data_IF_850366597793
#
_entry.id   IF_850366597793
#
_cell.length_a   1.000
_cell.length_b   1.000
_cell.length_c   1.000
_cell.angle_alpha   90.00
_cell.angle_beta   90.00
_cell.angle_gamma   90.00
#
_symmetry.space_group_name_H-M   'P 1'
#
loop_
_entity.id
_entity.type
_entity.pdbx_description
1 polymer ?
#
# COMPACT_ATOMS: atom_id res chain seq x y z
N UNK A 1 -30.01 43.39 26.09
CA UNK A 1 -28.39 43.09 25.64
C UNK A 1 -27.84 42.38 26.00
N UNK A 2 -28.08 41.15 27.20
CA UNK A 2 -27.42 40.01 27.54
C UNK A 2 -27.98 38.85 27.06
N UNK A 3 -28.79 38.79 26.11
CA UNK A 3 -29.61 37.49 25.29
C UNK A 3 -28.32 37.55 23.94
N UNK A 4 -28.19 39.12 23.35
CA UNK A 4 -27.08 39.04 22.16
C UNK A 4 -26.00 38.52 22.61
N UNK A 5 -25.56 39.19 23.77
CA UNK A 5 -23.92 38.54 24.41
C UNK A 5 -23.40 36.99 24.42
N UNK A 6 -24.79 36.46 24.48
CA UNK A 6 -24.86 34.88 25.07
C UNK A 6 -24.91 34.55 23.30
N UNK A 7 -25.90 34.96 22.46
CA UNK A 7 -25.40 34.44 20.82
C UNK A 7 -24.18 34.48 20.28
N UNK A 8 -23.78 36.12 20.56
CA UNK A 8 -22.12 36.05 20.08
C UNK A 8 -20.99 34.44 20.54
N UNK A 9 -20.94 34.46 22.27
CA UNK A 9 -20.51 33.57 22.96
C UNK A 9 -20.89 31.82 22.14
N UNK A 10 -22.01 31.64 22.09
CA UNK A 10 -22.50 30.38 21.36
C UNK A 10 -21.87 30.26 20.19
N UNK A 11 -22.08 30.92 19.53
CA UNK A 11 -21.29 31.31 17.64
C UNK A 11 -20.09 31.21 17.86
N UNK A 12 -19.03 32.09 18.93
CA UNK A 12 -17.69 31.98 18.66
C UNK A 12 -17.16 30.88 19.50
N UNK A 13 -17.74 29.85 20.12
CA UNK A 13 -17.43 28.65 20.60
C UNK A 13 -17.72 27.32 19.51
N UNK A 14 -18.33 27.46 18.56
CA UNK A 14 -18.92 27.07 17.42
C UNK A 14 -17.91 26.52 16.50
N UNK A 15 -17.24 27.89 16.17
CA UNK A 15 -16.16 28.09 15.15
C UNK A 15 -14.74 27.84 15.52
N UNK A 16 -14.62 27.40 17.31
CA UNK A 16 -13.04 26.82 17.59
C UNK A 16 -13.58 25.09 17.96
N UNK A 17 -14.72 24.70 17.62
CA UNK A 17 -14.56 23.04 17.26
C UNK A 17 -14.17 22.70 15.81
N UNK A 18 -13.10 23.24 14.86
CA UNK A 18 -12.41 22.83 13.98
C UNK A 18 -11.66 21.44 14.92
N UNK A 19 -13.21 20.51 14.29
CA UNK A 19 -11.92 18.72 14.66
C UNK A 19 -11.45 18.71 13.86
N UNK A 20 -9.88 18.96 14.24
CA UNK A 20 -8.42 18.56 13.56
C UNK A 20 -9.23 17.21 13.00
N UNK A 21 -9.61 17.12 11.54
CA UNK A 21 -9.61 15.66 10.84
C UNK A 21 -7.93 15.30 11.60
N UNK A 22 -8.35 14.13 12.44
CA UNK A 22 -6.53 13.51 12.63
C UNK A 22 -6.28 12.35 10.94
N UNK A 23 -5.36 12.89 10.50
CA UNK A 23 -5.50 11.78 9.32
C UNK A 23 -4.82 10.27 9.88
N UNK A 24 -5.77 9.85 9.87
CA UNK A 24 -6.31 8.18 10.37
C UNK A 24 -5.60 7.39 9.50
N UNK A 25 -5.38 7.46 8.28
CA UNK A 25 -4.30 6.64 7.48
C UNK A 25 -3.04 6.28 8.01
N UNK A 26 -3.12 7.36 8.52
CA UNK A 26 -1.37 7.27 9.50
C UNK A 26 -0.95 5.87 9.96
N UNK A 27 -2.13 5.51 10.75
CA UNK A 27 -2.32 4.45 11.59
C UNK A 27 -2.68 2.63 10.44
N UNK A 28 -2.73 2.95 9.73
CA UNK A 28 -3.20 1.76 8.72
C UNK A 28 -1.66 1.26 8.09
N UNK A 29 -1.52 0.23 8.52
CA UNK A 29 -0.33 -0.71 7.88
C UNK A 29 -0.28 -1.30 7.20
N UNK A 30 -0.13 -1.07 6.14
CA UNK A 30 -0.68 -2.44 4.78
C UNK A 30 0.25 -3.38 4.63
N UNK A 31 1.79 -3.19 5.33
CA UNK A 31 2.30 -4.48 5.58
C UNK A 31 2.25 -5.32 7.06
N UNK A 32 1.11 -5.15 7.27
CA UNK A 32 0.66 -6.45 8.24
C UNK A 32 0.29 -7.47 7.99
N UNK A 33 0.38 -8.84 8.09
CA UNK A 33 1.32 -10.17 7.55
C UNK A 33 1.94 -10.28 6.66
N UNK A 34 2.56 -9.79 5.94
CA UNK A 34 3.69 -10.11 4.76
C UNK A 34 4.67 -10.24 5.64
N UNK A 35 5.10 -10.43 6.36
CA UNK A 35 6.27 -10.91 7.24
C UNK A 35 6.12 -12.04 8.24
N UNK A 36 6.02 -13.25 6.84
CA UNK A 36 5.96 -14.80 7.27
C UNK A 36 6.78 -15.73 6.50
N UNK A 37 6.22 -16.84 6.73
CA UNK A 37 6.62 -17.87 6.12
C UNK A 37 5.72 -18.85 5.13
N UNK A 38 6.36 -19.82 4.20
CA UNK A 38 5.71 -20.11 3.55
C UNK A 38 4.60 -21.20 3.72
N UNK A 39 4.87 -21.94 4.82
CA UNK A 39 3.77 -22.98 6.06
C UNK A 39 2.53 -21.79 6.55
N UNK A 40 2.75 -20.89 6.09
CA UNK A 40 1.56 -20.00 6.44
C UNK A 40 1.13 -19.08 5.47
N UNK A 41 1.44 -19.49 4.48
CA UNK A 41 1.29 -18.79 3.09
C UNK A 41 1.61 -17.50 2.70
N UNK A 42 3.19 -17.09 3.22
CA UNK A 42 3.24 -15.98 3.63
C UNK A 42 2.68 -15.04 4.05
N UNK A 43 1.35 -15.18 4.79
CA UNK A 43 0.37 -14.33 5.47
C UNK A 43 -1.10 -13.96 4.31
N UNK A 44 -0.74 -14.79 3.20
CA UNK A 44 -1.61 -14.31 2.17
C UNK A 44 -2.18 -12.62 1.88
N UNK A 45 -1.27 -12.36 1.99
CA UNK A 45 -1.47 -10.68 2.28
C UNK A 45 -0.99 -10.12 1.11
N UNK A 46 -0.44 -8.85 1.17
CA UNK A 46 0.56 -8.22 0.65
C UNK A 46 0.03 -7.00 0.21
N UNK A 47 0.94 -5.66 -0.18
CA UNK A 47 0.75 -3.79 0.20
C UNK A 47 0.28 -3.63 -0.47
N UNK A 48 -1.63 -3.34 -0.58
CA UNK A 48 -2.13 -2.65 -1.46
C UNK A 48 -2.09 -1.62 -1.96
N UNK A 49 -1.75 -0.34 -2.59
CA UNK A 49 -2.74 0.35 -3.43
C UNK A 49 -3.78 0.57 -3.85
N UNK A 50 -5.05 0.85 -3.26
CA UNK A 50 -6.42 0.88 -4.18
C UNK A 50 -6.79 2.05 -4.47
N UNK A 51 -6.34 3.34 -4.24
CA UNK A 51 -6.38 4.82 -4.34
C UNK A 51 -6.51 5.23 -5.25
N UNK A 52 -7.41 6.26 -6.65
CA UNK A 52 -8.65 6.46 -6.16
C UNK A 52 -9.68 5.85 -6.52
N UNK A 53 -9.53 4.64 -7.18
CA UNK A 53 -10.04 3.34 -7.70
C UNK A 53 -10.06 2.13 -7.16
N UNK A 54 -10.97 1.63 -6.25
CA UNK A 54 -10.70 0.41 -5.15
C UNK A 54 -10.61 -0.76 -5.92
N UNK A 55 -11.18 -0.80 -7.19
CA UNK A 55 -11.20 -2.19 -7.78
C UNK A 55 -9.67 -2.56 -8.89
N UNK A 56 -8.53 -1.61 -8.66
CA UNK A 56 -7.30 -1.55 -9.05
C UNK A 56 -6.57 -1.71 -8.01
N UNK A 57 -5.99 -2.70 -7.34
CA UNK A 57 -5.27 -2.83 -6.25
C UNK A 57 -3.62 -3.05 -7.19
N UNK A 58 -2.77 -1.80 -6.93
CA UNK A 58 -1.65 -1.99 -6.73
C UNK A 58 -0.58 -2.73 -5.74
N UNK A 59 0.44 -2.87 -6.41
CA UNK A 59 1.34 -3.88 -5.05
C UNK A 59 2.37 -3.90 -5.76
N UNK A 60 3.65 -3.73 -4.98
CA UNK A 60 5.32 -4.48 -5.35
C UNK A 60 5.43 -5.74 -5.78
N UNK A 61 6.28 -6.41 -6.12
CA UNK A 61 6.29 -7.82 -6.79
C UNK A 61 7.84 -8.34 -5.98
N UNK A 62 7.66 -8.93 -4.79
CA UNK A 62 8.78 -9.25 -4.39
C UNK A 62 9.03 -10.95 -5.30
N UNK A 63 7.88 -11.66 -4.70
CA UNK A 63 7.66 -12.83 -5.51
C UNK A 63 7.93 -13.09 -6.74
N UNK A 64 8.30 -14.26 -7.63
CA UNK A 64 8.49 -15.01 -8.63
C UNK A 64 7.39 -14.71 -9.29
N UNK A 65 7.26 -14.52 -10.95
CA UNK A 65 5.81 -14.77 -11.87
C UNK A 65 6.10 -16.01 -11.67
N UNK A 66 4.59 -16.52 -11.61
CA UNK A 66 4.14 -18.09 -10.96
C UNK A 66 3.85 -18.95 -9.27
N UNK A 67 4.65 -17.91 -8.70
CA UNK A 67 4.92 -17.95 -7.13
C UNK A 67 3.45 -18.20 -6.74
N UNK A 68 2.90 -17.36 -7.23
CA UNK A 68 1.76 -16.51 -6.27
C UNK A 68 1.60 -16.13 -5.47
N UNK A 69 2.84 -15.67 -4.44
CA UNK A 69 2.73 -14.71 -3.52
C UNK A 69 3.34 -13.66 -4.36
N UNK A 70 2.51 -12.55 -4.64
CA UNK A 70 3.41 -11.31 -4.65
C UNK A 70 4.38 -10.59 -4.21
N UNK A 71 4.13 -10.38 -2.91
CA UNK A 71 5.01 -10.07 -1.67
C UNK A 71 5.36 -10.64 -0.23
N UNK A 72 6.35 -10.70 -0.24
CA UNK A 72 7.27 -11.27 0.63
C UNK A 72 8.17 -10.74 1.70
N UNK A 73 7.70 -10.09 2.82
CA UNK A 73 8.87 -9.42 3.20
C UNK A 73 10.08 -9.84 3.36
N UNK A 74 10.15 -10.80 4.00
CA UNK A 74 11.60 -11.26 3.53
C UNK A 74 12.77 -11.09 2.46
N UNK A 75 11.58 -10.75 1.22
CA UNK A 75 12.59 -10.55 0.24
C UNK A 75 13.36 -8.89 -0.10
N UNK A 76 14.29 -8.68 -0.16
CA UNK A 76 14.99 -7.57 -0.34
C UNK A 76 15.40 -6.99 -2.27
N UNK A 77 14.02 -8.12 -2.58
CA UNK A 77 14.27 -7.31 -4.36
C UNK A 77 12.65 -7.22 -4.78
N UNK A 78 12.76 -6.10 -5.65
CA UNK A 78 11.81 -5.67 -6.13
C UNK A 78 11.17 -6.09 -7.55
N UNK A 79 10.95 -7.35 -8.16
CA UNK A 79 10.92 -7.33 -9.52
C UNK A 79 9.90 -7.39 -10.50
N UNK A 80 9.12 -6.06 -9.91
CA UNK A 80 7.88 -5.99 -10.51
C UNK A 80 7.08 -4.64 -9.62
N UNK A 81 5.87 -3.79 -10.59
CA UNK A 81 4.96 -3.54 -9.36
C UNK A 81 3.82 -3.56 -10.31
N UNK A 82 2.36 -4.64 -9.53
CA UNK A 82 1.40 -5.80 -10.08
C UNK A 82 0.24 -5.53 -9.66
N UNK A 83 -1.04 -4.98 -10.67
CA UNK A 83 -1.82 -4.51 -10.70
C UNK A 83 -2.97 -6.25 -10.06
N UNK A 84 -3.81 -6.09 -9.71
CA UNK A 84 -4.59 -6.96 -9.24
C UNK A 84 -6.12 -6.41 -9.13
N UNK A 85 -6.94 -7.89 -8.89
CA UNK A 85 -8.11 -7.18 -8.94
C UNK A 85 -8.54 -7.36 -6.93
N UNK A 86 -7.67 -8.27 -6.32
CA UNK A 86 -7.75 -8.91 -4.69
C UNK A 86 -6.62 -8.54 -4.13
N UNK A 87 -6.93 -8.12 -3.20
CA UNK A 87 -6.23 -8.20 -1.71
C UNK A 87 -5.34 -9.22 -1.22
N UNK A 88 -5.68 -10.53 -1.88
CA UNK A 88 -5.09 -11.84 -1.84
C UNK A 88 -4.72 -12.97 -2.90
N UNK A 89 -3.71 -13.69 -2.59
CA UNK A 89 -3.41 -14.30 -3.95
C UNK A 89 -4.26 -15.58 -4.10
N UNK A 90 -4.58 -16.35 -2.79
CA UNK A 90 -5.55 -17.31 -2.32
C UNK A 90 -6.59 -17.69 -3.39
N UNK A 91 -7.14 -17.08 -3.82
CA UNK A 91 -8.32 -17.15 -5.23
C UNK A 91 -7.89 -17.34 -6.55
N UNK A 92 -6.37 -17.01 -6.32
CA UNK A 92 -5.74 -17.10 -7.89
C UNK A 92 -5.70 -15.82 -8.99
N UNK A 93 -5.91 -14.79 -7.99
CA UNK A 93 -5.67 -13.36 -8.55
C UNK A 93 -4.01 -13.13 -8.55
N UNK A 94 -3.34 -13.71 -9.66
CA UNK A 94 -2.17 -13.22 -9.57
C UNK A 94 -1.73 -12.25 -10.26
N UNK A 95 -2.25 -11.43 -10.19
CA UNK A 95 -2.06 -9.88 -11.10
C UNK A 95 -2.37 -10.25 -12.71
N UNK A 96 -3.09 -9.74 -13.03
CA UNK A 96 -3.33 -8.84 -14.55
C UNK A 96 -2.00 -8.24 -15.26
N UNK A 97 -1.66 -7.64 -14.67
CA UNK A 97 -0.26 -6.87 -15.07
C UNK A 97 0.81 -6.68 -14.23
N UNK A 98 2.00 -6.34 -14.81
CA UNK A 98 3.24 -6.52 -14.03
C UNK A 98 4.31 -5.17 -14.89
N UNK A 99 4.76 -3.84 -14.23
CA UNK A 99 5.31 -3.21 -14.78
C UNK A 99 6.78 -3.04 -14.18
N UNK A 100 7.81 -2.88 -15.09
CA UNK A 100 9.22 -2.95 -14.24
C UNK A 100 9.29 -1.98 -15.21
N UNK A 101 9.61 -0.47 -14.19
CA UNK A 101 10.62 0.29 -14.84
C UNK A 101 12.03 0.67 -15.15
N UNK A 102 12.55 0.55 -16.03
CA UNK A 102 14.02 0.41 -16.24
C UNK A 102 14.64 1.32 -16.90
N UNK A 103 16.02 1.45 -16.67
CA UNK A 103 16.86 2.85 -18.07
C UNK A 103 17.89 2.30 -18.44
N UNK A 104 17.96 2.40 -19.85
CA UNK A 104 18.93 1.16 -20.44
C UNK A 104 18.70 0.54 -21.01
N UNK A 105 19.23 -0.83 -21.17
CA UNK A 105 18.99 -2.03 -22.05
C UNK A 105 18.08 -2.44 -21.10
N UNK A 106 17.23 -3.29 -22.35
CA UNK A 106 15.91 -3.92 -21.63
C UNK A 106 16.45 -5.26 -21.58
N UNK A 107 15.85 -5.55 -20.09
CA UNK A 107 16.27 -7.12 -19.21
C UNK A 107 15.04 -7.68 -19.22
N UNK A 108 14.67 -9.00 -20.23
CA UNK A 108 13.74 -9.71 -19.61
C UNK A 108 13.71 -10.18 -18.82
N UNK A 109 14.79 -11.14 -18.42
CA UNK A 109 14.69 -11.68 -17.05
C UNK A 109 14.06 -11.15 -15.85
N UNK A 110 13.41 -11.73 -15.41
CA UNK A 110 13.00 -11.56 -13.51
C UNK A 110 13.92 -11.01 -12.63
N UNK A 111 14.35 -11.93 -12.54
CA UNK A 111 15.61 -11.84 -11.50
C UNK A 111 16.68 -11.23 -12.07
N UNK A 112 17.27 -10.98 -12.94
CA UNK A 112 18.21 -10.04 -13.47
C UNK A 112 18.00 -8.82 -13.71
N UNK A 113 16.13 -8.12 -13.42
CA UNK A 113 16.12 -6.79 -13.75
C UNK A 113 15.78 -6.63 -12.23
N UNK A 114 15.29 -7.61 -11.15
CA UNK A 114 15.04 -6.94 -10.08
C UNK A 114 15.95 -6.25 -9.35
N UNK A 115 15.97 -5.23 -8.52
CA UNK A 115 16.15 -3.94 -8.26
C UNK A 115 16.35 -4.42 -6.34
N UNK A 116 17.71 -4.41 -5.78
CA UNK A 116 17.54 -4.25 -3.89
C UNK A 116 16.61 -3.08 -3.65
N UNK A 117 16.04 -2.95 -2.96
CA UNK A 117 15.77 -2.10 -2.14
C UNK A 117 15.92 -2.61 -0.55
N UNK A 118 15.47 -1.29 0.43
CA UNK A 118 15.69 -1.52 2.54
C UNK A 118 14.14 -1.44 2.40
N UNK A 119 13.93 -1.92 3.40
CA UNK A 119 12.55 -2.03 4.26
C UNK A 119 12.54 -0.36 5.11
N UNK A 120 13.96 0.12 5.19
CA UNK A 120 14.04 1.56 5.88
C UNK A 120 13.51 2.49 5.26
N UNK A 121 13.64 2.49 3.65
CA UNK A 121 13.01 3.21 3.05
C UNK A 121 11.81 2.74 2.17
N UNK A 122 10.75 2.00 2.91
CA UNK A 122 9.72 1.73 2.32
C UNK A 122 8.52 2.13 2.99
N UNK A 123 8.39 2.69 2.17
CA UNK A 123 6.38 3.61 2.87
C UNK A 123 5.14 3.08 2.08
N UNK A 124 4.33 1.99 2.47
CA UNK A 124 3.14 1.76 2.23
C UNK A 124 2.29 1.77 2.97
N UNK A 125 1.60 2.51 2.04
CA UNK A 125 0.26 3.19 2.59
C UNK A 125 -1.10 2.46 1.58
N UNK A 126 -2.36 2.88 1.90
CA UNK A 126 -3.69 2.72 1.23
C UNK A 126 -3.63 3.44 0.17
N UNK A 127 -3.02 4.53 -0.45
CA UNK A 127 -2.98 5.71 -0.99
C UNK A 127 -1.62 5.61 -1.98
N UNK A 128 -0.72 5.59 -1.05
CA UNK A 128 0.99 6.03 -1.97
C UNK A 128 1.86 4.72 -1.43
N UNK A 129 2.72 4.39 -2.19
CA UNK A 129 3.29 3.66 -2.09
C UNK A 129 5.09 4.11 -2.17
N UNK A 130 5.91 3.77 -1.76
CA UNK A 130 7.21 4.39 -2.19
C UNK A 130 8.44 3.39 -1.59
N UNK A 131 9.37 2.97 -2.63
CA UNK A 131 10.57 2.32 -2.29
C UNK A 131 11.99 2.79 -3.21
#
# INVERSE_FOLDING_TARGET
MKKLVYLIIFFLYSTVMNAQLKDLVQYVNTLQGTDSNFGLSYGNTYPTTGMPYGMHMWSAQTGKNGDGFKYMYAVDKIRAFSQSHQCSPWVSDYAVYSFMPMVGELVVNQDARATKFSHDNEIAKPHYYKV
#
